data_IF_292578860648
#
_entry.id   IF_292578860648
#
_cell.length_a   1.000
_cell.length_b   1.000
_cell.length_c   1.000
_cell.angle_alpha   90.00
_cell.angle_beta   90.00
_cell.angle_gamma   90.00
#
_symmetry.space_group_name_H-M   'P 1'
#
loop_
_entity.id
_entity.type
_entity.pdbx_description
1 polymer ?
#
# COMPACT_ATOMS: atom_id res chain seq x y z
N UNK A 1 5.30 -10.73 -32.39
CA UNK A 1 4.32 -9.99 -32.19
C UNK A 1 2.86 -10.72 -31.39
N UNK A 2 2.56 -10.71 -29.81
CA UNK A 2 1.62 -11.34 -29.64
C UNK A 2 0.48 -9.76 -29.68
N UNK A 3 -0.76 -10.16 -29.84
CA UNK A 3 -1.65 -9.27 -30.10
C UNK A 3 -1.94 -8.34 -28.97
N UNK A 4 -2.27 -7.14 -28.73
CA UNK A 4 -2.21 -6.64 -27.31
C UNK A 4 -3.67 -7.57 -26.51
N UNK A 5 -3.53 -7.65 -25.35
CA UNK A 5 -4.83 -8.17 -24.82
C UNK A 5 -6.22 -7.14 -25.12
N UNK A 6 -7.19 -8.11 -25.40
CA UNK A 6 -8.32 -7.50 -26.30
C UNK A 6 -9.32 -6.26 -25.18
N UNK A 7 -9.00 -6.63 -24.20
CA UNK A 7 -8.87 -5.50 -22.08
C UNK A 7 -8.44 -3.67 -22.38
N UNK A 8 -6.98 -4.26 -22.89
CA UNK A 8 -6.06 -2.86 -23.02
C UNK A 8 -6.51 -2.29 -24.24
N UNK A 9 -7.08 -2.34 -25.30
CA UNK A 9 -7.75 -2.22 -26.40
C UNK A 9 -9.09 -1.15 -26.24
N UNK A 10 -9.93 -1.84 -25.27
CA UNK A 10 -11.11 -1.53 -24.92
C UNK A 10 -10.98 -0.28 -23.82
N UNK A 11 -9.96 -0.49 -23.16
CA UNK A 11 -9.82 0.75 -22.22
C UNK A 11 -9.34 2.02 -22.87
N UNK A 12 -8.29 2.25 -24.09
CA UNK A 12 -8.07 2.86 -24.79
C UNK A 12 -8.82 4.09 -25.38
N UNK A 13 -9.69 2.80 -26.27
CA UNK A 13 -11.15 3.61 -27.03
C UNK A 13 -11.84 4.06 -26.14
N UNK A 14 -12.58 3.51 -24.95
CA UNK A 14 -13.07 4.53 -24.01
C UNK A 14 -12.62 5.46 -23.54
N UNK A 15 -11.64 5.85 -22.90
CA UNK A 15 -10.86 6.93 -22.07
C UNK A 15 -10.88 7.98 -23.43
N UNK A 16 -10.71 7.63 -24.66
CA UNK A 16 -10.45 8.95 -25.85
C UNK A 16 -12.25 9.41 -26.23
N UNK A 17 -13.26 8.42 -25.51
CA UNK A 17 -14.51 9.20 -26.22
C UNK A 17 -14.89 9.54 -25.40
N UNK A 18 -14.53 9.97 -23.64
CA UNK A 18 -15.30 10.87 -22.78
C UNK A 18 -15.39 12.37 -23.29
N UNK A 19 -16.82 13.15 -23.44
CA UNK A 19 -16.88 14.57 -23.32
C UNK A 19 -16.92 15.27 -21.89
N UNK A 20 -15.78 16.64 -22.10
CA UNK A 20 -15.52 16.89 -20.83
C UNK A 20 -14.46 16.31 -19.90
N UNK A 21 -13.79 17.23 -19.60
CA UNK A 21 -13.15 16.34 -18.78
C UNK A 21 -13.43 15.99 -17.06
N UNK A 22 -14.31 15.17 -16.79
CA UNK A 22 -14.25 14.86 -15.52
C UNK A 22 -13.42 15.34 -14.61
N UNK A 23 -13.36 15.83 -13.40
CA UNK A 23 -12.20 15.75 -12.08
C UNK A 23 -11.29 14.70 -12.30
N UNK A 24 -9.68 14.71 -12.40
CA UNK A 24 -8.83 13.89 -12.24
C UNK A 24 -9.27 13.13 -10.97
N UNK A 25 -9.35 13.49 -9.75
CA UNK A 25 -9.99 11.79 -9.07
C UNK A 25 -11.20 11.43 -9.33
N UNK A 26 -12.07 11.80 -9.84
CA UNK A 26 -12.94 10.91 -10.59
C UNK A 26 -12.19 9.72 -11.39
N UNK A 27 -11.65 9.98 -12.29
CA UNK A 27 -11.11 9.47 -13.17
C UNK A 27 -10.31 8.44 -13.07
N UNK A 28 -9.40 8.87 -11.38
CA UNK A 28 -8.51 7.51 -10.72
C UNK A 28 -8.97 6.63 -9.93
N UNK A 29 -10.50 7.12 -9.34
CA UNK A 29 -11.21 6.88 -8.72
C UNK A 29 -11.78 5.30 -9.34
N UNK A 30 -12.10 5.94 -10.36
CA UNK A 30 -12.98 4.75 -11.54
C UNK A 30 -12.20 3.66 -12.49
N UNK A 31 -10.63 4.42 -12.70
CA UNK A 31 -9.76 3.12 -13.05
C UNK A 31 -9.24 2.48 -11.98
N UNK A 32 -9.22 2.42 -11.03
CA UNK A 32 -8.55 1.53 -10.15
C UNK A 32 -10.10 1.07 -9.53
N UNK A 33 -11.12 0.83 -9.46
CA UNK A 33 -12.20 0.36 -9.59
C UNK A 33 -12.96 -0.62 -10.28
N UNK A 34 -12.33 0.00 -11.87
CA UNK A 34 -12.24 -0.92 -13.17
C UNK A 34 -11.40 -2.05 -13.37
N UNK A 35 -10.51 -1.87 -12.91
CA UNK A 35 -8.98 -2.79 -12.68
C UNK A 35 -9.46 -3.60 -12.20
N UNK A 36 -10.21 -3.76 -10.62
CA UNK A 36 -10.59 -4.51 -9.74
C UNK A 36 -11.34 -5.56 -10.29
N UNK A 37 -12.52 -4.60 -10.83
CA UNK A 37 -13.92 -5.63 -11.50
C UNK A 37 -13.31 -6.19 -12.66
N UNK A 38 -12.40 -6.08 -13.24
CA UNK A 38 -12.03 -6.47 -14.61
C UNK A 38 -10.94 -7.69 -14.04
N UNK A 39 -10.46 -7.63 -13.30
CA UNK A 39 -9.58 -9.09 -12.32
C UNK A 39 -10.90 -9.80 -12.09
N UNK A 40 -11.65 -9.31 -11.13
CA UNK A 40 -12.55 -10.25 -11.14
C UNK A 40 -13.38 -11.40 -12.47
N UNK A 41 -14.01 -10.27 -13.36
CA UNK A 41 -14.50 -10.96 -14.40
C UNK A 41 -13.37 -11.96 -14.98
N UNK A 42 -12.64 -11.22 -15.88
CA UNK A 42 -11.70 -12.36 -16.24
C UNK A 42 -11.04 -13.73 -16.05
N UNK A 43 -11.53 -13.59 -14.36
CA UNK A 43 -11.21 -14.87 -13.81
C UNK A 43 -13.09 -15.57 -13.32
N UNK A 44 -13.41 -15.19 -13.58
CA UNK A 44 -14.96 -15.42 -13.76
C UNK A 44 -15.04 -17.12 -14.70
N UNK A 45 -16.01 -17.90 -14.14
CA UNK A 45 -16.38 -19.18 -14.76
C UNK A 45 -16.88 -18.53 -16.25
N UNK A 46 -16.98 -18.93 -17.36
CA UNK A 46 -17.19 -18.46 -18.56
C UNK A 46 -18.40 -19.79 -18.87
N UNK A 47 -19.76 -19.83 -19.31
CA UNK A 47 -20.81 -20.25 -20.32
C UNK A 47 -20.15 -21.37 -20.75
N UNK A 48 -20.13 -22.86 -20.53
CA UNK A 48 -20.01 -24.03 -21.64
C UNK A 48 -18.28 -24.17 -21.56
N UNK A 49 -17.50 -23.46 -20.62
CA UNK A 49 -15.94 -23.92 -19.89
C UNK A 49 -15.83 -25.19 -19.14
N UNK A 50 -14.86 -25.80 -19.59
CA UNK A 50 -14.25 -26.91 -19.14
C UNK A 50 -13.75 -26.85 -17.64
N UNK A 51 -13.33 -25.62 -17.64
CA UNK A 51 -12.35 -25.10 -16.37
C UNK A 51 -12.15 -23.54 -16.34
N UNK A 52 -11.33 -23.20 -15.14
CA UNK A 52 -10.60 -21.66 -15.01
C UNK A 52 -9.55 -22.09 -15.59
N UNK A 53 -9.59 -20.48 -15.94
CA UNK A 53 -7.86 -19.92 -16.45
C UNK A 53 -7.27 -19.92 -14.84
N UNK A 54 -6.41 -20.58 -14.49
CA UNK A 54 -6.13 -20.53 -13.09
C UNK A 54 -4.95 -19.57 -12.93
N UNK A 55 -4.39 -18.91 -13.79
CA UNK A 55 -3.03 -17.98 -13.83
C UNK A 55 -4.03 -16.62 -13.77
N UNK A 56 -5.23 -16.11 -13.94
CA UNK A 56 -6.14 -15.42 -14.17
C UNK A 56 -6.80 -15.46 -12.26
N UNK A 57 -7.01 -16.33 -11.96
CA UNK A 57 -8.07 -16.99 -10.93
C UNK A 57 -6.80 -16.65 -9.66
N UNK A 58 -5.23 -16.99 -9.73
CA UNK A 58 -4.42 -16.75 -8.76
C UNK A 58 -4.33 -15.86 -8.62
N UNK A 59 -4.51 -14.57 -9.53
CA UNK A 59 -4.54 -12.71 -9.73
C UNK A 59 -5.73 -12.34 -8.92
N UNK A 60 -6.79 -13.20 -9.09
CA UNK A 60 -7.78 -12.74 -8.76
C UNK A 60 -8.50 -13.31 -6.81
N UNK A 61 -7.42 -14.24 -7.09
CA UNK A 61 -7.58 -14.97 -5.42
C UNK A 61 -6.75 -14.66 -4.49
N UNK A 62 -5.94 -13.77 -5.20
CA UNK A 62 -4.48 -13.15 -4.38
C UNK A 62 -5.35 -12.01 -3.90
N UNK A 63 -4.94 -11.08 -2.42
CA UNK A 63 -5.41 -9.74 -2.61
C UNK A 63 -3.58 -8.96 -2.45
N UNK A 64 -4.10 -7.68 -2.75
CA UNK A 64 -3.65 -6.24 -2.87
C UNK A 64 -3.93 -4.90 -2.00
N UNK A 65 -3.08 -4.56 -1.41
CA UNK A 65 -3.03 -3.20 -1.18
C UNK A 65 -2.39 -2.37 -1.47
N UNK A 66 -2.88 -1.44 -1.57
CA UNK A 66 -2.36 -0.02 -2.84
C UNK A 66 -2.20 1.35 -2.62
N UNK A 67 -1.03 2.22 -2.20
CA UNK A 67 -0.87 3.82 -1.98
C UNK A 67 -0.15 4.50 -3.55
N UNK A 68 -0.77 4.98 -3.84
CA UNK A 68 -0.33 5.48 -5.17
C UNK A 68 -0.19 6.98 -5.03
N UNK A 69 0.94 7.61 -5.41
CA UNK A 69 1.20 8.89 -5.36
C UNK A 69 1.06 9.12 -6.64
N UNK A 70 0.26 10.73 -7.39
CA UNK A 70 0.67 11.01 -8.61
C UNK A 70 1.40 12.52 -8.65
N UNK A 71 2.26 13.21 -8.52
CA UNK A 71 2.46 14.48 -8.73
C UNK A 71 2.41 14.91 -9.93
N UNK A 72 1.65 15.94 -9.73
CA UNK A 72 0.84 16.93 -10.86
C UNK A 72 1.34 18.41 -10.93
N UNK A 73 2.32 18.76 -12.06
CA UNK A 73 2.98 19.94 -12.04
C UNK A 73 1.86 21.41 -12.14
N UNK A 74 2.22 22.21 -11.43
CA UNK A 74 3.95 22.36 -10.93
C UNK A 74 4.00 21.97 -9.59
N UNK A 75 3.09 21.46 -8.81
CA UNK A 75 2.79 21.25 -6.84
C UNK A 75 1.87 20.79 -6.96
N UNK A 76 1.19 19.78 -7.36
CA UNK A 76 -0.13 19.24 -6.66
C UNK A 76 -0.07 17.74 -6.55
N UNK A 77 -0.14 16.79 -5.45
CA UNK A 77 0.39 15.61 -5.06
C UNK A 77 -1.13 15.25 -4.68
N UNK A 78 -1.61 14.18 -5.57
CA UNK A 78 -2.59 13.47 -5.48
C UNK A 78 -2.15 12.05 -4.90
N UNK A 79 -3.16 11.60 -3.56
CA UNK A 79 -2.77 10.17 -3.44
C UNK A 79 -3.99 9.66 -3.59
N UNK A 80 -3.62 8.03 -3.69
CA UNK A 80 -4.60 7.28 -3.93
C UNK A 80 -4.54 6.09 -3.08
N UNK A 81 -5.41 5.83 -2.25
CA UNK A 81 -5.25 4.78 -1.13
C UNK A 81 -6.08 3.73 -1.28
N UNK A 82 -5.90 2.47 -0.89
CA UNK A 82 -7.06 1.53 -0.91
C UNK A 82 -5.75 0.20 0.18
N UNK A 83 -6.37 -0.07 1.55
CA UNK A 83 -6.22 -0.47 2.27
C UNK A 83 -5.32 -0.29 3.44
N UNK A 84 -4.13 -0.72 4.02
CA UNK A 84 -3.31 -0.51 5.28
C UNK A 84 -1.87 -0.74 5.02
N UNK A 85 -1.49 0.37 3.85
CA UNK A 85 -0.05 1.53 3.52
C UNK A 85 -0.60 2.00 4.28
N UNK A 86 0.78 3.22 4.51
CA UNK A 86 0.70 4.50 4.50
C UNK A 86 1.52 5.38 3.64
N UNK A 87 0.67 6.88 3.67
CA UNK A 87 1.82 7.93 3.20
C UNK A 87 1.77 8.95 3.70
N UNK A 88 3.04 9.45 4.13
CA UNK A 88 3.48 10.60 5.07
C UNK A 88 4.20 11.74 4.42
N UNK A 89 4.16 12.63 4.70
CA UNK A 89 5.19 13.67 3.87
C UNK A 89 5.93 14.58 4.87
N UNK A 90 7.47 14.24 4.61
CA UNK A 90 7.88 14.81 5.56
C UNK A 90 8.44 16.63 5.45
N UNK A 91 8.16 17.34 5.94
CA UNK A 91 7.95 18.75 6.01
C UNK A 91 9.23 19.09 7.10
N UNK A 92 9.84 20.31 6.74
CA UNK A 92 10.74 20.98 7.22
C UNK A 92 10.43 22.49 7.63
N UNK A 93 9.96 23.03 8.71
CA UNK A 93 9.78 24.53 8.90
C UNK A 93 10.78 24.77 9.91
N UNK A 94 11.40 25.36 9.69
CA UNK A 94 12.47 26.47 11.15
C UNK A 94 13.27 25.29 11.18
N UNK A 95 13.72 24.57 10.29
CA UNK A 95 14.90 23.72 10.83
C UNK A 95 13.97 22.62 11.65
N UNK A 96 12.78 22.28 11.85
CA UNK A 96 12.44 21.41 12.44
C UNK A 96 11.38 20.67 11.42
N UNK A 97 11.84 19.17 11.62
CA UNK A 97 10.83 18.34 11.20
C UNK A 97 9.54 17.79 11.36
N UNK A 98 8.07 17.97 10.54
CA UNK A 98 7.02 17.16 10.95
C UNK A 98 6.90 16.30 9.85
N UNK A 99 5.98 15.52 10.56
CA UNK A 99 5.32 14.20 9.63
C UNK A 99 4.06 14.88 9.43
N UNK A 100 3.42 15.10 8.05
CA UNK A 100 2.16 14.98 7.51
C UNK A 100 1.67 13.71 7.07
N UNK A 101 0.92 12.83 7.43
CA UNK A 101 0.18 11.54 7.14
C UNK A 101 -0.95 11.90 6.07
N UNK A 102 -0.89 11.60 4.87
CA UNK A 102 -1.95 12.08 3.92
C UNK A 102 -2.98 10.66 3.38
N UNK A 103 -2.88 9.80 4.95
CA UNK A 103 -3.76 8.48 4.90
C UNK A 103 -4.36 7.58 5.76
N UNK A 104 -5.51 7.30 5.49
CA UNK A 104 -5.84 6.74 7.15
C UNK A 104 -5.95 5.40 6.94
N UNK A 105 -5.76 4.35 7.80
CA UNK A 105 -5.69 2.53 6.87
C UNK A 105 -6.97 2.36 6.85
N UNK A 106 -7.62 1.59 6.02
CA UNK A 106 -8.65 0.67 5.87
C UNK A 106 -8.37 -0.59 6.74
N UNK A 107 -8.84 -0.10 8.30
CA UNK A 107 -8.52 -1.39 9.33
C UNK A 107 -9.82 -1.57 10.21
N UNK A 108 -10.10 -2.28 10.75
CA UNK A 108 -11.17 -2.43 11.70
C UNK A 108 -11.28 -1.38 12.87
N UNK A 109 -9.66 -0.67 13.04
CA UNK A 109 -9.29 0.27 14.28
C UNK A 109 -9.98 1.96 14.16
N UNK A 110 -9.68 1.74 12.19
CA UNK A 110 -10.10 3.09 11.97
C UNK A 110 -11.75 3.28 11.91
N UNK A 111 -12.26 4.09 12.85
CA UNK A 111 -13.67 4.38 12.90
C UNK A 111 -14.60 4.38 11.90
N UNK A 112 -13.97 5.73 10.97
CA UNK A 112 -14.39 6.01 9.72
C UNK A 112 -14.88 4.99 8.64
N UNK A 113 -14.15 3.49 8.85
CA UNK A 113 -14.26 2.51 8.15
C UNK A 113 -15.06 1.59 7.69
N UNK A 114 -14.87 1.62 9.78
CA UNK A 114 -15.90 0.33 10.34
C UNK A 114 -17.21 1.02 10.32
N UNK A 115 -17.32 2.43 10.24
CA UNK A 115 -18.77 3.00 9.93
C UNK A 115 -19.18 2.87 8.53
N UNK A 116 -18.37 3.12 7.63
CA UNK A 116 -18.51 2.67 6.10
C UNK A 116 -19.23 1.14 5.84
N UNK A 117 -18.72 0.41 5.66
CA UNK A 117 -19.02 -1.26 6.15
C UNK A 117 -20.26 -1.47 6.35
N UNK A 118 -20.34 -0.69 8.47
CA UNK A 118 -21.33 -0.90 8.82
C UNK A 118 -22.85 -0.32 8.10
N UNK A 119 -22.93 1.13 6.98
CA UNK A 119 -23.60 1.48 6.64
C UNK A 119 -23.89 0.70 5.16
N UNK A 120 -22.84 0.02 4.69
CA UNK A 120 -23.56 -1.19 3.36
C UNK A 120 -23.83 -2.22 3.83
N UNK A 121 -24.12 -2.88 4.31
CA UNK A 121 -24.37 -4.17 5.12
C UNK A 121 -26.03 -3.70 6.29
N UNK A 122 -27.31 -4.81 6.42
CA UNK A 122 -27.76 -4.76 7.31
C UNK A 122 -27.81 -4.84 8.41
N UNK A 123 -28.24 -4.33 9.22
CA UNK A 123 -28.41 -4.22 11.16
C UNK A 123 -27.78 -5.68 11.25
N UNK A 124 -28.82 -6.27 11.19
CA UNK A 124 -28.76 -7.85 11.36
C UNK A 124 -27.16 -8.33 11.31
N UNK A 125 -26.43 -7.93 10.63
CA UNK A 125 -24.89 -8.80 9.92
C UNK A 125 -23.68 -7.72 10.96
N UNK A 126 -23.91 -6.42 11.48
CA UNK A 126 -22.74 -6.09 12.41
C UNK A 126 -22.00 -6.63 13.27
N UNK A 127 -22.70 -7.20 13.93
CA UNK A 127 -21.76 -8.42 14.87
C UNK A 127 -20.54 -9.31 14.26
N UNK A 128 -21.52 -9.88 12.37
CA UNK A 128 -20.15 -10.28 12.49
C UNK A 128 -18.91 -9.73 11.22
N UNK A 129 -19.67 -8.74 10.62
CA UNK A 129 -18.45 -7.64 9.84
C UNK A 129 -16.93 -7.68 10.12
N UNK A 130 -16.79 -8.11 11.39
CA UNK A 130 -15.54 -7.61 11.77
C UNK A 130 -15.65 -8.09 12.68
N UNK A 131 -14.60 -9.12 13.27
CA UNK A 131 -14.34 -10.11 14.55
C UNK A 131 -12.55 -10.49 14.56
N UNK A 132 -12.23 -10.20 15.50
CA UNK A 132 -10.91 -10.63 15.65
C UNK A 132 -10.09 -9.56 14.59
N UNK A 133 -10.49 -8.04 14.81
CA UNK A 133 -9.90 -7.15 13.78
C UNK A 133 -9.92 -7.45 12.51
N UNK A 134 -10.56 -8.41 12.11
CA UNK A 134 -10.62 -8.76 10.96
C UNK A 134 -11.78 -8.71 10.22
N UNK A 135 -12.10 -8.19 9.12
CA UNK A 135 -13.15 -8.71 8.10
C UNK A 135 -13.60 -9.84 7.95
N UNK A 136 -14.85 -10.38 8.03
CA UNK A 136 -15.42 -11.71 8.55
C UNK A 136 -14.44 -12.66 9.40
N UNK A 137 -13.79 -12.31 10.58
CA UNK A 137 -12.93 -12.66 11.20
C UNK A 137 -11.27 -13.51 10.28
N UNK A 138 -11.22 -13.30 8.75
CA UNK A 138 -10.48 -13.86 8.26
C UNK A 138 -9.47 -12.37 7.49
N UNK A 139 -9.88 -11.43 6.94
CA UNK A 139 -9.18 -10.77 6.23
C UNK A 139 -8.85 -9.14 7.36
N UNK A 140 -7.64 -8.98 7.59
CA UNK A 140 -6.79 -7.59 7.95
C UNK A 140 -7.34 -6.00 7.62
N UNK A 141 -7.17 -6.18 6.19
CA UNK A 141 -7.75 -4.89 5.40
C UNK A 141 -8.94 -4.66 5.00
N UNK A 142 -9.97 -3.95 5.14
CA UNK A 142 -11.40 -3.53 4.88
C UNK A 142 -11.57 -3.17 3.35
N UNK A 143 -10.17 -2.94 2.62
CA UNK A 143 -10.32 -2.69 1.45
C UNK A 143 -9.26 -3.33 0.83
N UNK A 144 -9.21 -3.87 -0.39
CA UNK A 144 -8.28 -4.36 -1.12
C UNK A 144 -8.44 -5.42 -2.69
N UNK A 145 -7.63 -4.52 -3.73
CA UNK A 145 -7.85 -5.65 -4.89
C UNK A 145 -7.58 -6.91 -5.15
N UNK A 146 -8.46 -7.44 -5.77
CA UNK A 146 -8.20 -9.04 -6.10
C UNK A 146 -9.45 -9.77 -4.57
N UNK A 147 -8.81 -10.61 -3.84
CA UNK A 147 -9.23 -11.09 -2.99
C UNK A 147 -11.36 -11.42 -2.87
N UNK A 148 -11.69 -11.78 -4.39
CA UNK A 148 -12.93 -11.98 -5.02
C UNK A 148 -13.45 -13.00 -3.86
N UNK A 149 -12.95 -13.98 -3.21
CA UNK A 149 -14.11 -14.57 -1.85
C UNK A 149 -14.52 -13.35 -1.36
N UNK A 150 -14.36 -12.27 -1.29
CA UNK A 150 -15.63 -11.62 -0.34
C UNK A 150 -16.33 -10.55 -1.22
N UNK A 151 -16.01 -10.96 -2.35
CA UNK A 151 -16.80 -9.54 -3.43
C UNK A 151 -17.48 -10.80 -4.18
N UNK A 152 -17.20 -12.10 -5.17
CA UNK A 152 -18.06 -12.71 -5.45
C UNK A 152 -19.31 -13.17 -4.47
N UNK A 153 -20.43 -13.67 -5.56
CA UNK A 153 -21.61 -14.18 -5.11
C UNK A 153 -21.46 -15.90 -4.52
N UNK A 154 -21.90 -15.95 -3.18
CA UNK A 154 -21.91 -17.47 -2.71
C UNK A 154 -22.08 -18.56 -4.17
N UNK A 155 -23.12 -18.14 -4.80
CA UNK A 155 -23.17 -19.32 -5.69
C UNK A 155 -21.94 -18.89 -7.05
N UNK A 156 -21.35 -18.31 -7.39
CA UNK A 156 -19.84 -17.88 -8.35
C UNK A 156 -19.03 -18.71 -7.26
N UNK A 157 -18.68 -18.70 -5.96
CA UNK A 157 -18.26 -19.39 -5.30
C UNK A 157 -17.64 -20.51 -5.23
N UNK A 158 -19.26 -20.93 -5.19
CA UNK A 158 -19.69 -22.54 -5.04
C UNK A 158 -19.32 -22.86 -6.38
N UNK A 159 -19.16 -22.50 -7.39
CA UNK A 159 -19.08 -23.01 -8.95
C UNK A 159 -17.75 -22.93 -9.18
N UNK A 160 -17.04 -21.73 -9.00
CA UNK A 160 -15.68 -21.72 -8.39
C UNK A 160 -15.04 -23.27 -8.03
N UNK A 161 -15.47 -23.54 -6.93
CA UNK A 161 -14.89 -24.39 -6.04
C UNK A 161 -14.94 -25.93 -6.51
N UNK A 162 -16.32 -26.22 -7.11
CA UNK A 162 -16.85 -27.02 -8.16
C UNK A 162 -15.46 -27.42 -9.31
N UNK A 163 -15.15 -26.52 -10.28
CA UNK A 163 -14.23 -26.42 -11.15
C UNK A 163 -12.97 -26.58 -11.23
N UNK A 164 -12.92 -26.01 -9.91
CA UNK A 164 -11.38 -26.65 -9.01
C UNK A 164 -11.29 -27.96 -8.55
N UNK A 165 -12.19 -28.74 -8.62
CA UNK A 165 -12.86 -30.00 -7.96
C UNK A 165 -11.68 -29.73 -6.38
N UNK A 166 -12.33 -28.48 -6.05
CA UNK A 166 -12.46 -28.49 -4.02
C UNK A 166 -12.79 -29.56 -3.17
N UNK A 167 -12.16 -30.02 -2.33
CA UNK A 167 -12.39 -31.10 -1.87
C UNK A 167 -14.17 -30.91 -0.99
N UNK A 168 -14.78 -31.78 -0.84
CA UNK A 168 -16.64 -31.78 -0.40
C UNK A 168 -16.68 -30.93 0.99
N UNK A 169 -15.74 -31.30 1.96
CA UNK A 169 -15.71 -30.68 2.96
C UNK A 169 -15.02 -29.41 3.07
N UNK A 170 -14.36 -28.78 2.01
CA UNK A 170 -14.06 -27.14 1.79
C UNK A 170 -15.44 -26.32 0.94
N UNK A 171 -15.61 -25.66 2.38
CA UNK A 171 -16.38 -24.43 1.90
C UNK A 171 -15.86 -23.78 1.48
N UNK A 172 -15.84 -22.76 0.30
CA UNK A 172 -15.51 -21.31 -0.79
C UNK A 172 -15.80 -20.68 -0.15
N UNK A 173 -17.45 -20.24 0.44
CA UNK A 173 -17.95 -19.17 1.42
C UNK A 173 -17.89 -18.85 2.60
N UNK A 174 -17.19 -18.14 2.65
CA UNK A 174 -17.14 -17.18 3.89
C UNK A 174 -17.79 -17.51 4.92
N UNK A 175 -17.88 -17.43 6.43
CA UNK A 175 -18.68 -17.73 7.58
C UNK A 175 -19.36 -16.10 7.05
N UNK A 176 -21.26 -16.37 7.60
CA UNK A 176 -21.78 -14.95 7.88
C UNK A 176 -21.44 -14.34 6.61
N UNK A 177 -21.55 -15.30 5.25
CA UNK A 177 -21.87 -14.20 3.85
C UNK A 177 -22.89 -14.57 3.15
N UNK A 178 -23.42 -13.10 3.68
CA UNK A 178 -25.46 -13.08 3.73
C UNK A 178 -25.74 -12.00 2.34
N UNK A 179 -24.94 -11.01 2.85
CA UNK A 179 -25.25 -9.78 1.37
C UNK A 179 -23.53 -9.58 0.87
N UNK A 180 -22.96 -10.15 -0.01
CA UNK A 180 -21.58 -9.68 -0.96
C UNK A 180 -22.60 -8.52 -1.83
N UNK A 181 -21.30 -7.92 -2.03
CA UNK A 181 -19.65 -7.54 -1.38
C UNK A 181 -19.53 -6.93 -0.48
N UNK A 182 -18.47 -7.72 0.56
CA UNK A 182 -17.95 -7.34 2.13
C UNK A 182 -16.74 -6.13 1.35
N UNK A 183 -16.19 -6.28 0.53
CA UNK A 183 -14.91 -6.04 0.15
C UNK A 183 -14.93 -5.34 -1.01
N UNK A 184 -13.82 -3.67 -0.93
CA UNK A 184 -14.27 -3.22 -2.03
C UNK A 184 -12.42 -2.32 -2.31
N UNK A 185 -12.55 -2.71 -3.58
CA UNK A 185 -11.30 -1.62 -3.91
C UNK A 185 -11.88 -0.28 -4.58
N UNK A 186 -12.16 0.73 -3.86
CA UNK A 186 -12.83 1.83 -3.93
C UNK A 186 -11.60 2.33 -2.96
N UNK A 187 -10.68 3.02 -3.79
CA UNK A 187 -9.91 4.45 -3.09
C UNK A 187 -10.33 5.76 -2.62
N UNK A 188 -9.65 6.02 -1.33
CA UNK A 188 -10.41 6.73 -0.71
C UNK A 188 -8.65 8.10 -1.65
N UNK A 189 -9.50 9.56 -1.79
CA UNK A 189 -8.40 10.37 -2.64
C UNK A 189 -8.53 11.38 -1.88
N UNK A 190 -7.01 11.85 -1.90
CA UNK A 190 -6.37 12.97 -1.14
C UNK A 190 -6.16 13.98 -2.19
N UNK A 191 -5.89 15.38 -1.75
CA UNK A 191 -5.11 16.33 -3.08
C UNK A 191 -4.29 16.94 -2.13
N UNK A 192 -2.89 17.18 -2.34
CA UNK A 192 -2.20 18.06 -0.91
C UNK A 192 -1.28 18.89 -2.09
N UNK A 193 -1.58 20.26 -1.77
CA UNK A 193 -0.62 21.56 -2.61
C UNK A 193 0.68 20.88 -1.79
N UNK A 194 2.09 21.06 -2.52
CA UNK A 194 2.87 20.93 -2.04
C UNK A 194 3.63 22.49 -2.16
N UNK A 195 4.32 22.44 -1.03
CA UNK A 195 5.28 23.65 -0.54
C UNK A 195 6.26 23.88 -0.29
N UNK A 196 7.41 24.85 -0.59
CA UNK A 196 8.51 24.87 0.02
C UNK A 196 9.31 24.05 1.17
N UNK A 197 8.12 24.00 2.40
CA UNK A 197 8.62 22.72 3.43
C UNK A 197 8.55 21.79 3.37
N UNK A 198 7.80 20.88 2.35
CA UNK A 198 7.55 20.08 1.71
C UNK A 198 9.37 19.39 1.37
N UNK A 199 9.31 18.51 1.77
CA UNK A 199 11.16 18.18 1.67
C UNK A 199 11.08 16.70 0.70
N UNK A 200 10.01 15.80 1.73
CA UNK A 200 10.38 14.43 0.71
C UNK A 200 8.70 13.38 0.92
N UNK A 201 8.39 12.08 0.05
CA UNK A 201 7.17 11.58 0.66
C UNK A 201 7.86 10.08 1.19
N UNK A 202 6.81 9.58 1.86
CA UNK A 202 7.54 8.33 2.61
C UNK A 202 6.37 7.49 2.59
N UNK A 203 6.33 6.27 0.73
CA UNK A 203 5.53 5.64 1.09
C UNK A 203 5.72 4.10 1.34
N UNK A 204 4.94 3.34 2.11
CA UNK A 204 5.69 2.34 2.37
C UNK A 204 3.91 1.45 3.49
N UNK A 205 4.66 -0.42 2.94
CA UNK A 205 3.33 -1.01 4.06
C UNK A 205 3.96 -1.09 4.75
N UNK A 206 2.70 -1.68 5.77
CA UNK A 206 2.37 -2.01 6.83
C UNK A 206 3.77 -2.98 8.16
N UNK A 207 4.35 -3.31 7.10
CA UNK A 207 5.87 -3.80 7.56
C UNK A 207 6.79 -2.96 7.96
N UNK A 208 6.17 -1.89 7.54
CA UNK A 208 7.26 -0.21 8.42
C UNK A 208 6.00 -0.05 8.93
N UNK A 209 5.32 0.93 9.37
CA UNK A 209 4.56 1.59 9.96
C UNK A 209 3.92 0.96 11.43
N UNK A 210 4.06 -0.43 11.55
CA UNK A 210 3.98 -1.27 12.52
C UNK A 210 5.04 -1.58 13.61
N UNK A 211 5.91 -0.74 12.82
CA UNK A 211 7.23 -0.48 13.74
C UNK A 211 7.82 0.74 13.71
N UNK A 212 7.27 1.13 12.95
CA UNK A 212 8.30 2.93 12.93
C UNK A 212 7.00 3.55 12.40
N UNK A 213 6.67 4.45 13.92
CA UNK A 213 5.84 5.84 14.00
C UNK A 213 6.21 6.86 12.95
N UNK A 214 5.31 7.46 11.94
CA UNK A 214 5.49 8.31 11.07
C UNK A 214 6.24 9.69 11.87
N UNK A 215 6.40 9.69 13.09
CA UNK A 215 7.31 10.95 13.41
C UNK A 215 8.63 10.81 13.31
N UNK A 216 8.88 9.36 13.94
CA UNK A 216 10.27 8.67 14.33
C UNK A 216 10.60 8.82 12.59
N UNK A 217 9.95 7.81 11.96
CA UNK A 217 10.33 7.79 10.21
C UNK A 217 10.85 9.37 9.74
N UNK A 218 10.28 10.33 9.91
CA UNK A 218 10.52 11.63 9.01
C UNK A 218 11.40 12.43 10.05
N UNK A 219 11.64 12.17 11.34
CA UNK A 219 13.00 12.51 12.04
C UNK A 219 14.32 11.83 11.26
N UNK A 220 14.06 10.86 11.33
CA UNK A 220 15.44 9.80 10.41
C UNK A 220 15.61 9.82 9.47
N UNK A 221 14.52 10.37 9.01
CA UNK A 221 15.63 10.64 7.14
C UNK A 221 15.92 12.36 7.40
N UNK A 222 15.33 13.14 8.25
CA UNK A 222 15.32 14.58 7.92
C UNK A 222 16.69 14.50 8.69
N UNK A 223 17.20 14.00 9.50
CA UNK A 223 18.76 13.78 9.97
C UNK A 223 19.08 13.83 8.80
N UNK A 224 19.16 12.57 8.28
CA UNK A 224 19.65 11.91 7.02
C UNK A 224 20.59 12.71 6.39
N UNK A 225 19.19 13.37 5.63
CA UNK A 225 18.91 14.80 4.58
C UNK A 225 20.09 15.78 5.49
N UNK A 226 19.91 16.61 6.39
CA UNK A 226 20.69 17.54 7.16
C UNK A 226 21.99 17.41 7.48
N UNK A 227 22.26 16.11 7.88
CA UNK A 227 23.94 15.99 7.83
C UNK A 227 24.94 15.71 6.74
N UNK A 228 24.19 16.23 5.56
CA UNK A 228 24.28 15.89 3.87
C UNK A 228 24.97 14.17 3.38
N UNK A 229 24.36 13.74 4.54
CA UNK A 229 24.49 12.14 4.52
C UNK A 229 23.92 11.13 3.29
N UNK A 230 22.79 12.17 2.76
CA UNK A 230 22.12 12.12 0.91
C UNK A 230 22.91 13.29 0.86
N UNK A 231 24.01 13.33 -0.73
CA UNK A 231 24.15 14.44 -1.48
C UNK A 231 22.85 14.94 -1.71
N UNK A 232 21.85 15.65 -1.86
CA UNK A 232 20.97 16.40 -2.92
C UNK A 232 22.17 17.22 -4.08
N UNK A 233 22.46 16.71 -4.95
CA UNK A 233 22.96 17.91 -5.80
C UNK A 233 22.83 19.23 -6.30
N UNK A 234 22.66 19.85 -5.57
CA UNK A 234 22.46 21.50 -6.00
C UNK A 234 23.77 22.49 -5.00
N UNK A 235 24.76 23.40 -6.18
CA UNK A 235 25.79 23.64 -5.42
C UNK A 235 26.07 24.79 -5.34
N UNK A 236 27.06 25.12 -4.17
CA UNK A 236 27.51 25.89 -3.46
C UNK A 236 29.00 26.00 -2.96
N UNK A 237 29.87 26.60 -3.05
CA UNK A 237 31.12 25.85 -3.03
C UNK A 237 31.58 26.63 -1.39
N UNK A 238 32.76 26.10 -0.96
CA UNK A 238 33.85 26.44 -0.47
C UNK A 238 35.44 25.60 -0.43
N UNK A 239 35.96 26.05 -1.00
CA UNK A 239 37.62 25.56 -0.30
C UNK A 239 37.56 25.58 1.00
N UNK A 240 38.65 24.64 0.81
CA UNK A 240 39.03 24.42 2.48
C UNK A 240 39.80 23.21 2.90
N UNK A 241 40.90 23.25 2.30
CA UNK A 241 41.88 21.72 2.83
C UNK A 241 41.50 21.74 4.09
N UNK A 242 41.72 20.29 4.74
CA UNK A 242 42.72 20.22 5.99
C UNK A 242 42.12 18.57 5.78
N UNK A 243 43.37 17.48 5.64
CA UNK A 243 43.08 15.97 5.71
C UNK A 243 42.96 15.74 7.39
N UNK A 244 41.57 15.26 7.49
CA UNK A 244 41.50 14.80 8.72
C UNK A 244 41.38 12.91 8.31
N UNK A 245 42.09 12.52 8.97
CA UNK A 245 42.05 10.83 9.19
C UNK A 245 40.09 9.99 8.80
N UNK A 246 40.17 9.82 7.68
CA UNK A 246 38.38 9.54 6.96
C UNK A 246 38.48 7.47 7.28
N UNK A 247 37.69 7.48 8.68
CA UNK A 247 37.39 6.16 9.17
C UNK A 247 36.68 6.01 8.10
N UNK A 248 36.99 4.47 7.27
CA UNK A 248 36.09 3.85 6.57
C UNK A 248 34.68 3.12 6.32
N UNK A 249 34.00 4.39 7.16
CA UNK A 249 32.70 4.26 7.62
C UNK A 249 31.94 5.50 6.53
N UNK A 250 32.38 6.59 6.12
CA UNK A 250 31.42 7.18 5.93
C UNK A 250 32.00 7.91 4.57
N UNK A 251 31.12 7.90 3.40
CA UNK A 251 30.76 8.71 2.45
C UNK A 251 30.69 8.34 0.96
N UNK A 252 29.18 8.35 0.76
CA UNK A 252 28.39 8.64 -0.74
C UNK A 252 27.54 7.76 -0.98
N UNK A 253 26.45 7.32 -0.77
CA UNK A 253 25.40 6.76 -1.52
C UNK A 253 24.43 6.30 -0.44
N UNK A 254 23.90 6.39 0.82
CA UNK A 254 23.02 6.33 1.68
C UNK A 254 21.49 6.21 0.95
N UNK A 255 20.84 5.30 0.64
CA UNK A 255 19.36 4.90 0.41
C UNK A 255 18.87 4.94 1.53
N UNK A 256 17.60 6.55 1.68
CA UNK A 256 16.75 6.39 2.39
C UNK A 256 15.96 5.45 3.18
N UNK A 257 15.38 4.76 2.06
CA UNK A 257 14.32 3.49 1.98
C UNK A 257 15.46 2.27 2.99
N UNK A 258 16.77 2.09 2.71
CA UNK A 258 17.17 0.94 3.45
C UNK A 258 17.74 1.45 4.91
N UNK A 259 17.60 2.69 5.06
CA UNK A 259 18.10 3.48 6.29
C UNK A 259 16.66 3.50 7.15
N UNK A 260 15.59 3.68 6.29
CA UNK A 260 13.84 3.09 7.37
C UNK A 260 13.77 2.02 7.54
N UNK A 261 14.17 0.90 6.59
CA UNK A 261 14.06 -0.69 6.86
C UNK A 261 14.80 -1.14 8.00
N UNK A 262 16.45 -0.65 8.01
CA UNK A 262 17.12 -0.18 9.29
C UNK A 262 16.58 -0.18 10.64
N UNK A 263 15.78 0.67 10.62
CA UNK A 263 15.59 1.43 11.73
C UNK A 263 14.48 0.87 12.28
N UNK A 264 13.36 0.19 11.47
CA UNK A 264 12.17 -0.64 12.05
C UNK A 264 12.96 -1.61 12.68
N UNK A 265 13.61 -2.43 11.68
CA UNK A 265 14.22 -4.03 12.01
C UNK A 265 14.84 -3.87 13.30
N UNK A 266 15.82 -3.12 13.50
CA UNK A 266 16.48 -2.31 14.91
C UNK A 266 15.53 -1.70 15.86
N UNK A 267 14.51 -1.70 15.99
CA UNK A 267 13.50 -0.93 17.06
C UNK A 267 13.67 0.36 17.02
N UNK A 268 14.99 1.23 16.45
CA UNK A 268 15.11 2.70 16.81
C UNK A 268 14.10 3.37 16.64
N UNK A 269 13.75 4.41 17.21
CA UNK A 269 13.08 5.48 18.36
C UNK A 269 13.66 6.73 17.80
N UNK A 270 12.98 7.77 18.03
CA UNK A 270 13.11 9.27 17.88
C UNK A 270 14.31 9.68 18.76
N UNK A 271 15.00 9.78 18.86
CA UNK A 271 16.41 10.19 20.40
C UNK A 271 16.98 9.31 20.16
N UNK A 272 17.38 7.93 19.56
CA UNK A 272 17.97 7.17 19.62
C UNK A 272 19.15 7.46 18.38
N UNK A 273 20.58 7.14 18.89
CA UNK A 273 21.11 7.49 18.10
C UNK A 273 21.67 6.51 16.42
N UNK A 274 21.23 5.04 17.16
CA UNK A 274 21.09 4.34 15.71
C UNK A 274 20.58 2.94 16.17
N UNK A 275 20.37 2.27 14.91
CA UNK A 275 19.32 1.44 15.18
C UNK A 275 20.07 -0.30 15.62
N UNK A 276 19.73 -1.14 16.43
CA UNK A 276 20.13 -2.41 17.04
C UNK A 276 20.22 -3.12 16.08
N UNK A 277 21.82 -3.26 15.71
CA UNK A 277 22.72 -4.46 14.65
C UNK A 277 22.19 -5.53 14.94
N UNK A 278 21.94 -5.90 16.41
CA UNK A 278 21.84 -7.44 17.16
C UNK A 278 20.30 -7.66 16.76
N UNK A 279 19.72 -6.67 16.85
CA UNK A 279 17.95 -7.21 16.39
C UNK A 279 17.56 -7.08 14.99
N UNK A 280 18.36 -6.23 14.08
CA UNK A 280 18.52 -6.37 12.86
C UNK A 280 18.69 -7.77 12.28
N UNK A 281 20.13 -8.04 12.89
CA UNK A 281 20.83 -9.20 12.63
C UNK A 281 19.97 -10.85 12.97
N UNK A 282 19.07 -10.66 13.94
CA UNK A 282 18.45 -11.28 14.44
C UNK A 282 17.27 -11.45 13.63
N UNK A 283 16.71 -10.77 13.24
CA UNK A 283 15.68 -10.70 12.52
C UNK A 283 15.93 -11.33 10.95
N UNK A 284 16.74 -10.87 10.14
CA UNK A 284 17.18 -11.10 9.13
C UNK A 284 18.20 -12.73 8.70
N UNK A 285 18.24 -13.29 9.85
CA UNK A 285 19.27 -14.83 10.26
C UNK A 285 17.79 -15.43 10.09
N UNK A 286 16.47 -14.91 10.64
CA UNK A 286 15.40 -16.16 10.31
C UNK A 286 15.20 -16.69 9.45
N UNK A 287 15.35 -18.24 9.48
CA UNK A 287 14.85 -18.96 7.58
C UNK A 287 13.51 -18.56 6.88
N UNK A 288 13.20 -18.47 5.48
CA UNK A 288 11.70 -18.04 4.68
C UNK A 288 10.82 -18.28 6.03
N UNK A 289 10.99 -19.83 5.88
CA UNK A 289 9.48 -20.74 6.30
C UNK A 289 9.21 -19.69 7.75
N UNK A 290 10.72 -19.09 8.67
CA UNK A 290 9.91 -18.77 9.88
C UNK A 290 9.25 -17.18 9.83
N UNK A 291 10.51 -16.61 9.18
CA UNK A 291 10.09 -15.05 8.82
C UNK A 291 9.27 -14.26 9.31
N UNK A 292 8.02 -14.70 8.75
CA UNK A 292 6.98 -13.92 9.09
C UNK A 292 6.19 -13.98 10.41
N UNK A 293 6.65 -14.80 10.85
CA UNK A 293 6.52 -14.94 12.47
C UNK A 293 6.79 -13.71 13.20
N UNK A 294 8.12 -13.38 12.78
CA UNK A 294 8.72 -12.17 13.43
C UNK A 294 8.76 -10.51 12.56
N UNK A 295 8.37 -10.91 11.50
CA UNK A 295 8.66 -9.86 10.49
C UNK A 295 7.25 -9.64 9.07
N UNK A 296 6.90 -8.64 9.21
CA UNK A 296 5.96 -8.62 7.52
C UNK A 296 6.87 -8.53 6.75
N UNK A 297 6.39 -8.46 5.41
CA UNK A 297 7.52 -8.12 3.66
C UNK A 297 7.08 -5.83 4.02
N UNK A 298 8.50 -5.78 4.50
CA UNK A 298 8.88 -4.67 4.22
C UNK A 298 9.39 -3.82 2.91
N UNK A 299 8.27 -3.08 2.27
CA UNK A 299 8.32 -1.87 1.68
C UNK A 299 8.10 -0.55 1.66
N UNK A 300 9.66 0.03 1.02
CA UNK A 300 9.65 1.59 1.46
C UNK A 300 10.32 2.25 0.19
N UNK A 301 8.95 3.47 -0.38
CA UNK A 301 9.74 4.27 -1.12
C UNK A 301 10.11 5.67 -0.84
N UNK A 302 10.91 6.58 -1.04
CA UNK A 302 11.25 7.89 -0.27
C UNK A 302 11.71 8.47 -1.68
N UNK A 303 10.36 9.68 -1.70
CA UNK A 303 10.53 10.29 -2.91
C UNK A 303 11.17 12.31 -2.92
N UNK A 304 11.59 12.41 -3.02
CA UNK A 304 12.60 13.45 -2.44
C UNK A 304 12.32 14.62 -3.51
N UNK A 305 11.10 15.57 -2.79
CA UNK A 305 10.57 16.51 -3.66
C UNK A 305 11.38 17.95 -3.70
N UNK A 306 11.26 18.58 -4.72
CA UNK A 306 12.02 20.11 -4.86
C UNK A 306 11.85 21.08 -4.91
#
# INVERSE_FOLDING_TARGET
SQPPVPQLSAFTSETLSMSEPEPLGHRLREAMQRLDTDIGEAAQPRPGAAGLNRALLRVALSGCVGTVALLEPPDRLHVLHVGDCAAVLGRCHDQLWYAHKLTEEHRADNPAELERLMRSHPVSERDFLVRYDRLLGELMPLRAFGDIRYKWSADLLRTAGRLLQLPATYNPVPQYYYTPPYLTAEPDFATQQITGDDRFLILASDGLWDHLPPEDAVAIVGAAIDSGAFGIGGGGGSSGSDAEEVTESGRSGANLATLLVRAALGGQKRGDSEPSEAMITQLLSAPANVARYYRDDITVAVLLLH
#
